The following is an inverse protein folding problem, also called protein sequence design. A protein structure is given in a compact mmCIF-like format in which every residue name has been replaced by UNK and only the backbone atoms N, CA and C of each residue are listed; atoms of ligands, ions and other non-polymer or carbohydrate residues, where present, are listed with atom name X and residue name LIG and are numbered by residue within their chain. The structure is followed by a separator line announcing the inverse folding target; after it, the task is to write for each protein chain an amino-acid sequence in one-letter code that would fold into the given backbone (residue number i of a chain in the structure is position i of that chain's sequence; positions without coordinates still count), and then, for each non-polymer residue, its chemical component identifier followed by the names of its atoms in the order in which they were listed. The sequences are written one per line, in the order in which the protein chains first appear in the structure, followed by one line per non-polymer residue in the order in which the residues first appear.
data_IF_140558192951
#
_entry.id   IF_140558192951
#
_cell.length_a   1.000
_cell.length_b   1.000
_cell.length_c   1.000
_cell.angle_alpha   90.00
_cell.angle_beta   90.00
_cell.angle_gamma   90.00
#
_symmetry.space_group_name_H-M   'P 1'
#
loop_
_entity.id
_entity.type
_entity.pdbx_description
1 polymer ?
#
# COMPACT_ATOMS: atom_id res chain seq x y z
N UNK A 1 27.53 -20.41 -5.45
CA UNK A 1 26.74 -21.33 -5.18
C UNK A 1 25.58 -20.90 -5.62
N UNK A 2 25.22 -20.07 -7.16
CA UNK A 2 24.06 -19.07 -7.71
C UNK A 2 22.87 -18.63 -6.83
N UNK A 3 22.11 -19.77 -6.88
CA UNK A 3 20.76 -19.74 -6.80
C UNK A 3 20.35 -19.80 -5.18
N UNK A 4 21.86 -20.46 -4.52
CA UNK A 4 21.98 -20.14 -3.10
C UNK A 4 22.22 -18.78 -2.33
N UNK A 5 22.99 -17.95 -3.68
CA UNK A 5 23.29 -16.49 -3.00
C UNK A 5 22.09 -15.80 -3.17
N UNK A 6 21.22 -16.05 -4.51
CA UNK A 6 19.81 -15.27 -4.60
C UNK A 6 19.26 -15.72 -3.13
N UNK A 7 18.77 -17.22 -2.87
CA UNK A 7 17.62 -17.33 -2.05
C UNK A 7 18.34 -16.66 -0.62
N UNK A 8 19.42 -16.05 -0.02
CA UNK A 8 20.31 -16.54 1.01
C UNK A 8 19.73 -15.25 2.47
N UNK A 9 19.05 -14.49 1.74
CA UNK A 9 17.93 -13.08 2.28
C UNK A 9 16.67 -13.30 2.08
N UNK A 10 15.81 -14.28 1.46
CA UNK A 10 14.72 -14.27 1.40
C UNK A 10 14.15 -14.25 2.53
N UNK A 11 13.93 -15.20 3.70
CA UNK A 11 13.52 -14.77 5.07
C UNK A 11 13.92 -13.71 5.77
N UNK A 12 14.58 -12.71 5.09
CA UNK A 12 15.20 -11.43 6.03
C UNK A 12 14.28 -10.34 5.23
N UNK A 13 12.91 -9.92 4.01
CA UNK A 13 12.30 -9.43 4.16
C UNK A 13 11.17 -9.94 4.71
N UNK A 14 10.74 -8.98 5.61
CA UNK A 14 9.55 -8.98 6.56
C UNK A 14 8.48 -9.21 5.56
N UNK A 15 6.87 -9.90 6.11
CA UNK A 15 5.47 -9.55 5.68
C UNK A 15 4.90 -8.19 5.05
N UNK A 16 4.12 -7.85 4.59
CA UNK A 16 3.39 -6.64 4.23
C UNK A 16 4.34 -5.82 3.89
N UNK A 17 5.56 -5.70 3.53
CA UNK A 17 6.66 -4.85 2.88
C UNK A 17 6.25 -4.91 1.09
N UNK A 18 7.21 -3.65 0.91
CA UNK A 18 7.47 -3.46 -0.48
C UNK A 18 9.09 -3.69 -0.72
N UNK A 19 9.79 -3.93 -1.85
CA UNK A 19 10.88 -3.71 -2.25
C UNK A 19 11.10 -3.76 -3.93
N UNK A 20 12.18 -3.32 -4.11
CA UNK A 20 12.44 -2.69 -5.82
C UNK A 20 13.70 -3.25 -6.04
N UNK A 21 14.21 -3.88 -7.09
CA UNK A 21 15.46 -4.30 -7.43
C UNK A 21 16.37 -3.11 -7.87
N UNK A 22 17.63 -3.24 -7.88
CA UNK A 22 18.90 -2.25 -8.40
C UNK A 22 19.61 -3.33 -8.94
N UNK A 23 19.53 -3.49 -10.34
CA UNK A 23 20.77 -4.61 -11.06
C UNK A 23 20.96 -3.94 -12.02
N UNK A 24 22.49 -3.92 -12.51
CA UNK A 24 22.99 -3.60 -14.07
C UNK A 24 22.83 -4.75 -15.13
N UNK A 25 22.73 -5.90 -14.63
CA UNK A 25 22.29 -6.67 -15.10
C UNK A 25 21.42 -8.13 -14.65
N UNK A 26 20.13 -7.90 -13.81
CA UNK A 26 18.86 -8.57 -13.35
C UNK A 26 18.97 -10.08 -14.14
N UNK A 27 19.66 -10.10 -14.98
CA UNK A 27 20.41 -12.01 -15.50
C UNK A 27 21.68 -12.55 -16.00
N UNK A 28 22.63 -11.54 -15.48
CA UNK A 28 23.78 -12.18 -15.15
C UNK A 28 23.53 -13.26 -14.34
N UNK A 29 24.50 -14.27 -14.55
CA UNK A 29 25.01 -15.57 -13.92
C UNK A 29 26.06 -15.87 -13.94
N UNK A 30 27.13 -15.75 -12.80
CA UNK A 30 28.44 -16.40 -13.07
C UNK A 30 28.99 -18.21 -13.50
N UNK A 31 27.94 -18.55 -13.71
CA UNK A 31 27.45 -19.95 -14.36
C UNK A 31 27.48 -20.22 -15.49
N UNK A 32 26.70 -19.15 -15.48
CA UNK A 32 26.00 -19.14 -17.18
C UNK A 32 25.87 -18.21 -18.28
N UNK A 33 26.66 -16.58 -17.51
CA UNK A 33 26.78 -15.68 -18.59
C UNK A 33 25.45 -14.74 -18.16
N UNK A 34 25.06 -14.31 -19.77
CA UNK A 34 23.93 -13.29 -19.59
C UNK A 34 22.75 -14.02 -20.17
N UNK A 35 21.99 -15.18 -19.21
CA UNK A 35 20.78 -15.69 -19.90
C UNK A 35 19.66 -15.22 -20.30
N UNK A 36 19.44 -15.42 -21.32
CA UNK A 36 18.26 -14.75 -22.38
C UNK A 36 16.93 -15.58 -22.34
N UNK A 37 16.54 -16.75 -22.31
CA UNK A 37 15.66 -17.39 -22.33
C UNK A 37 14.73 -18.44 -21.09
N UNK A 38 15.59 -18.85 -20.08
CA UNK A 38 15.25 -19.52 -18.89
C UNK A 38 14.65 -18.51 -17.79
N UNK A 39 14.31 -16.81 -18.11
CA UNK A 39 14.02 -15.95 -17.57
C UNK A 39 13.42 -16.37 -16.23
N UNK A 40 12.08 -16.70 -16.30
CA UNK A 40 11.00 -16.03 -15.33
C UNK A 40 11.05 -16.94 -14.06
N UNK A 41 12.17 -17.81 -14.22
CA UNK A 41 12.43 -18.74 -12.48
C UNK A 41 13.63 -18.10 -12.25
N UNK A 42 14.57 -17.58 -12.44
CA UNK A 42 16.18 -17.14 -12.50
C UNK A 42 15.92 -15.73 -11.98
N UNK A 43 14.75 -15.19 -11.28
CA UNK A 43 15.61 -13.33 -11.30
C UNK A 43 14.99 -13.56 -9.48
N UNK A 44 15.70 -12.65 -9.06
CA UNK A 44 15.81 -12.38 -7.76
C UNK A 44 14.18 -11.44 -7.47
N UNK A 45 14.25 -10.79 -9.02
CA UNK A 45 12.87 -10.26 -9.28
C UNK A 45 11.44 -10.98 -9.37
N UNK A 46 11.82 -12.04 -9.43
CA UNK A 46 10.45 -13.13 -9.19
C UNK A 46 10.69 -13.93 -7.77
N UNK A 47 11.75 -14.49 -7.64
CA UNK A 47 12.28 -14.76 -6.07
C UNK A 47 11.41 -14.36 -5.25
N UNK A 48 11.91 -13.16 -5.15
CA UNK A 48 11.25 -12.77 -3.26
C UNK A 48 9.84 -12.30 -2.99
N UNK A 49 9.31 -12.28 -4.11
CA UNK A 49 7.78 -12.15 -4.59
C UNK A 49 7.10 -13.65 -5.03
N UNK A 50 7.67 -14.92 -4.68
CA UNK A 50 7.12 -16.24 -5.48
C UNK A 50 7.30 -16.64 -4.13
N UNK A 51 8.52 -16.49 -3.30
CA UNK A 51 8.94 -17.95 -2.04
C UNK A 51 8.75 -16.81 -1.10
N UNK A 52 8.74 -15.57 -0.54
CA UNK A 52 7.70 -14.92 0.28
C UNK A 52 6.37 -14.52 0.01
N UNK A 53 5.54 -15.23 0.48
CA UNK A 53 4.44 -14.90 0.89
C UNK A 53 4.10 -13.33 1.20
N UNK A 54 3.11 -12.97 0.69
CA UNK A 54 2.72 -11.02 1.07
C UNK A 54 3.96 -10.12 1.06
N UNK A 55 4.62 -10.31 0.36
CA UNK A 55 5.49 -8.89 -0.27
C UNK A 55 5.12 -8.54 -1.53
N UNK A 56 5.28 -7.18 -1.79
CA UNK A 56 4.74 -6.36 -2.74
C UNK A 56 6.26 -6.07 -3.56
N UNK A 57 6.59 -6.39 -4.98
CA UNK A 57 7.05 -5.93 -5.87
C UNK A 57 6.97 -4.58 -6.51
N UNK A 58 7.89 -3.62 -6.44
CA UNK A 58 6.81 -2.15 -6.88
C UNK A 58 7.05 -2.20 -8.34
N UNK A 59 7.89 -2.35 -8.98
CA UNK A 59 7.87 -2.55 -10.46
C UNK A 59 6.22 -3.03 -11.00
N UNK A 60 5.61 -4.01 -10.47
CA UNK A 60 4.61 -4.86 -10.84
C UNK A 60 3.57 -5.40 -9.52
N UNK A 61 2.77 -4.63 -9.29
CA UNK A 61 1.74 -4.70 -8.09
C UNK A 61 0.50 -4.75 -8.71
N UNK A 62 -0.40 -6.15 -8.07
CA UNK A 62 -1.40 -5.84 -8.15
C UNK A 62 -2.27 -6.93 -7.08
N UNK A 63 -3.20 -6.27 -5.97
CA UNK A 63 -4.02 -6.53 -4.77
C UNK A 63 -5.01 -7.80 -5.34
N UNK A 64 -5.65 -8.23 -6.79
CA UNK A 64 -6.63 -9.16 -6.85
C UNK A 64 -6.05 -10.38 -7.50
N UNK A 65 -5.09 -10.56 -7.78
CA UNK A 65 -3.89 -11.68 -8.04
C UNK A 65 -3.23 -11.99 -7.24
N UNK A 66 -3.05 -13.51 -6.64
CA UNK A 66 -1.61 -13.83 -5.81
C UNK A 66 -0.29 -13.97 -6.70
N UNK A 67 -0.13 -14.05 -7.28
CA UNK A 67 1.31 -14.10 -8.20
C UNK A 67 1.61 -13.58 -9.62
N UNK A 68 2.64 -13.01 -10.37
CA UNK A 68 3.10 -12.45 -11.31
C UNK A 68 2.09 -11.13 -11.40
N UNK A 69 1.80 -9.76 -11.15
CA UNK A 69 1.24 -8.81 -11.49
C UNK A 69 1.61 -8.38 -13.52
N UNK A 70 0.36 -8.04 -13.86
CA UNK A 70 0.69 -7.35 -15.59
C UNK A 70 0.35 -5.63 -15.18
N UNK A 71 1.16 -4.68 -14.80
CA UNK A 71 0.90 -3.49 -14.60
C UNK A 71 1.77 -2.83 -14.45
N UNK A 72 2.05 -1.44 -15.36
CA UNK A 72 3.14 -0.29 -15.26
C UNK A 72 3.28 0.54 -14.37
N UNK A 73 4.18 -0.10 -13.31
CA UNK A 73 4.49 0.83 -12.38
C UNK A 73 5.54 1.81 -12.50
N UNK A 74 5.41 2.95 -12.59
CA UNK A 74 6.00 4.01 -13.09
C UNK A 74 7.34 4.62 -12.37
N UNK A 75 8.58 4.00 -11.78
CA UNK A 75 9.43 3.86 -11.02
C UNK A 75 9.93 5.83 -11.47
N UNK A 76 9.89 6.42 -12.39
CA UNK A 76 10.36 7.73 -12.61
C UNK A 76 8.92 8.69 -11.52
N UNK A 77 8.19 8.34 -10.87
CA UNK A 77 7.47 8.84 -9.60
C UNK A 77 7.33 8.68 -8.70
N UNK A 78 8.09 7.27 -8.55
CA UNK A 78 8.15 6.80 -6.67
C UNK A 78 9.56 7.26 -5.99
N UNK A 79 9.15 8.34 -4.70
CA UNK A 79 10.12 9.28 -4.88
C UNK A 79 11.26 8.08 -3.78
N UNK A 80 11.79 6.65 -3.79
CA UNK A 80 12.74 6.28 -3.52
C UNK A 80 12.03 5.71 -2.01
N UNK A 81 10.74 5.27 -1.69
CA UNK A 81 9.77 5.05 -0.41
C UNK A 81 9.84 3.49 -0.56
N UNK A 82 10.57 2.23 -0.96
CA UNK A 82 10.09 1.49 -0.74
C UNK A 82 10.99 1.14 1.06
N UNK A 83 10.44 -0.43 1.37
CA UNK A 83 10.87 -0.98 2.27
C UNK A 83 12.24 -1.41 2.57
N UNK A 84 12.33 -2.16 0.89
CA UNK A 84 13.78 -3.03 0.91
C UNK A 84 14.31 -2.32 -0.63
N UNK A 85 15.64 -2.37 -0.70
CA UNK A 85 15.90 -2.55 -1.99
C UNK A 85 17.04 -3.64 -1.79
N UNK A 86 16.85 -4.85 -2.94
CA UNK A 86 17.95 -5.35 -3.20
C UNK A 86 18.84 -5.74 -4.41
N UNK A 87 19.93 -5.10 -4.19
CA UNK A 87 20.81 -5.28 -4.85
C UNK A 87 21.65 -6.59 -5.60
N UNK A 88 21.58 -6.82 -6.69
CA UNK A 88 21.65 -7.75 -7.56
C UNK A 88 22.91 -7.68 -8.30
N UNK A 89 24.11 -8.46 -8.35
CA UNK A 89 25.28 -8.66 -9.24
C UNK A 89 25.91 -7.38 -10.34
N UNK A 90 26.03 -6.44 -8.50
CA UNK A 90 26.92 -4.79 -9.02
C UNK A 90 27.92 -4.69 -8.45
N UNK A 91 29.51 -4.17 -9.34
CA UNK A 91 30.69 -4.53 -8.64
C UNK A 91 30.74 -4.10 -7.23
N UNK A 92 31.80 -4.97 -7.02
CA UNK A 92 32.11 -5.13 -5.28
C UNK A 92 32.66 -3.24 -4.82
N UNK A 93 32.98 -2.11 -5.47
CA UNK A 93 33.50 -1.14 -5.02
C UNK A 93 32.47 -0.06 -5.66
N UNK A 94 30.70 -0.68 -5.96
CA UNK A 94 29.49 0.06 -5.81
C UNK A 94 29.61 0.32 -3.98
N UNK A 95 29.46 1.68 -4.10
CA UNK A 95 29.40 2.05 -2.65
C UNK A 95 27.78 2.28 -1.72
N UNK A 96 26.93 2.51 -3.19
CA UNK A 96 25.46 2.60 -2.75
C UNK A 96 25.21 3.97 -1.58
N UNK A 97 26.13 4.99 -2.24
CA UNK A 97 26.18 6.05 -1.05
C UNK A 97 25.01 6.54 -1.05
N UNK A 98 24.27 6.85 -2.11
CA UNK A 98 22.67 7.25 -2.37
C UNK A 98 21.63 6.59 -1.19
N UNK A 99 21.68 5.54 -0.93
CA UNK A 99 20.92 4.58 -0.07
C UNK A 99 21.14 4.73 1.37
N UNK A 100 23.07 3.99 1.48
CA UNK A 100 23.25 5.06 2.79
C UNK A 100 22.35 5.85 4.24
N UNK A 101 21.92 6.79 3.96
CA UNK A 101 21.37 7.98 4.48
C UNK A 101 19.88 7.22 5.00
N UNK A 102 19.15 6.65 4.36
CA UNK A 102 17.84 5.90 4.44
C UNK A 102 17.56 4.63 4.63
N UNK A 103 18.64 3.64 4.44
CA UNK A 103 18.27 2.25 4.18
C UNK A 103 19.78 1.51 5.15
N UNK A 104 19.50 0.72 5.82
CA UNK A 104 20.46 0.14 6.94
C UNK A 104 21.14 -1.40 6.05
N UNK A 105 22.26 -1.73 5.73
CA UNK A 105 22.76 -2.59 4.91
C UNK A 105 22.71 -3.91 5.70
N UNK A 106 21.20 -4.67 5.26
CA UNK A 106 21.11 -5.76 6.67
C UNK A 106 21.76 -7.26 5.70
N UNK A 107 21.87 -7.53 4.67
CA UNK A 107 22.54 -8.36 4.31
C UNK A 107 23.85 -8.79 2.77
N UNK A 108 24.89 -8.65 2.86
CA UNK A 108 25.98 -8.57 1.88
C UNK A 108 26.43 -9.83 1.65
N UNK A 109 26.62 -10.51 0.44
CA UNK A 109 27.61 -11.26 -0.42
C UNK A 109 27.95 -10.80 -1.83
N UNK A 110 28.54 -11.95 -2.82
CA UNK A 110 29.22 -11.72 -3.26
C UNK A 110 28.45 -10.85 -4.40
N UNK A 111 27.56 -11.53 -4.87
CA UNK A 111 26.53 -11.06 -5.70
C UNK A 111 25.29 -9.97 -5.17
N UNK A 112 24.79 -10.38 -3.78
CA UNK A 112 23.96 -10.15 -3.46
C UNK A 112 24.01 -8.91 -1.99
N UNK A 113 23.28 -7.80 -1.99
CA UNK A 113 23.01 -6.71 -1.30
C UNK A 113 21.43 -7.01 -0.94
N UNK A 114 20.90 -6.59 0.38
CA UNK A 114 19.59 -6.42 0.74
C UNK A 114 19.70 -5.25 1.55
N UNK A 115 19.19 -4.05 1.19
CA UNK A 115 18.88 -2.77 2.12
C UNK A 115 17.67 -2.75 2.79
N UNK A 116 17.52 -2.29 4.28
CA UNK A 116 16.22 -2.39 4.86
C UNK A 116 16.11 -0.94 4.74
N UNK A 117 14.99 -0.34 4.77
CA UNK A 117 14.73 1.06 5.48
C UNK A 117 14.88 1.47 6.79
N UNK A 118 15.66 2.21 7.04
CA UNK A 118 15.90 2.70 8.69
C UNK A 118 13.74 3.35 9.21
N UNK A 119 13.67 2.36 9.94
CA UNK A 119 12.86 3.05 10.86
C UNK A 119 12.40 4.07 12.00
N UNK A 120 11.91 5.00 11.24
CA UNK A 120 11.94 5.96 11.95
C UNK A 120 11.65 6.38 13.66
N UNK A 121 12.70 6.24 14.38
CA UNK A 121 12.10 6.23 16.17
C UNK A 121 10.78 6.91 16.04
N UNK A 122 10.58 8.02 16.38
CA UNK A 122 10.01 8.91 16.18
C UNK A 122 8.62 8.70 15.34
N UNK A 123 7.59 8.64 15.62
CA UNK A 123 6.68 8.56 15.30
C UNK A 123 5.30 9.94 15.22
N UNK A 124 5.35 10.22 13.98
CA UNK A 124 4.19 11.98 14.07
C UNK A 124 3.06 11.58 14.50
N UNK A 125 2.85 11.42 15.52
CA UNK A 125 1.20 11.38 16.54
C UNK A 125 0.32 12.66 16.27
N UNK A 126 0.96 14.17 15.38
CA UNK A 126 0.34 15.72 15.70
C UNK A 126 -1.02 15.48 15.29
N UNK A 127 -1.20 14.53 14.31
CA UNK A 127 -2.84 14.25 13.79
C UNK A 127 -3.97 13.88 14.19
N UNK A 128 -2.99 12.57 15.87
CA UNK A 128 -4.16 11.85 15.98
C UNK A 128 -4.59 12.60 17.43
N UNK A 129 -6.06 12.32 18.22
CA UNK A 129 -6.60 12.95 19.00
C UNK A 129 -7.12 12.09 20.35
N UNK A 130 -7.55 12.25 20.94
CA UNK A 130 -7.85 11.62 21.93
C UNK A 130 -9.70 11.73 21.94
N UNK A 131 -10.20 10.46 21.92
CA UNK A 131 -11.89 10.39 21.32
C UNK A 131 -12.45 10.79 22.90
N UNK A 132 -13.58 10.75 22.97
CA UNK A 132 -14.11 11.00 24.50
C UNK A 132 -14.74 10.12 25.13
N UNK A 133 -14.08 8.99 24.70
CA UNK A 133 -13.93 7.23 25.79
C UNK A 133 -12.18 7.13 25.93
N UNK A 134 -11.41 8.43 25.65
CA UNK A 134 -10.55 8.12 25.67
C UNK A 134 -9.28 7.57 24.99
N UNK A 135 -9.46 6.92 23.93
CA UNK A 135 -9.09 6.18 22.76
C UNK A 135 -8.21 6.81 21.57
N UNK A 136 -7.44 6.47 21.78
CA UNK A 136 -6.27 7.71 20.39
C UNK A 136 -6.43 7.42 19.34
N UNK A 137 -6.83 8.05 18.20
CA UNK A 137 -7.84 8.20 17.06
C UNK A 137 -7.43 9.05 15.79
N UNK A 138 -7.62 9.14 14.98
CA UNK A 138 -7.10 9.52 13.85
C UNK A 138 -8.64 9.54 12.70
N UNK A 139 -8.60 10.92 11.66
CA UNK A 139 -9.65 10.22 10.82
C UNK A 139 -9.63 11.22 9.64
N UNK A 140 -10.13 10.52 8.23
CA UNK A 140 -9.12 10.84 6.81
C UNK A 140 -10.33 11.51 6.27
N UNK A 141 -9.95 12.22 5.47
CA UNK A 141 -11.57 12.86 4.85
C UNK A 141 -10.71 12.89 3.30
N UNK A 142 -11.49 12.14 2.24
CA UNK A 142 -10.97 11.69 0.79
C UNK A 142 -11.58 12.38 0.08
N UNK A 143 -11.09 13.79 -0.02
CA UNK A 143 -11.62 14.77 -0.63
C UNK A 143 -11.65 15.26 -2.09
N UNK A 144 -13.18 15.78 -2.33
CA UNK A 144 -13.09 16.62 -3.95
C UNK A 144 -12.22 17.68 -4.00
N UNK A 145 -11.37 18.47 -4.76
CA UNK A 145 -10.94 19.60 -5.49
C UNK A 145 -11.61 20.56 -5.08
N UNK A 146 -12.75 20.73 -4.67
CA UNK A 146 -13.03 22.30 -4.09
C UNK A 146 -14.34 21.92 -2.74
N UNK A 147 -13.97 20.64 -2.26
CA UNK A 147 -14.72 20.55 -0.57
C UNK A 147 -14.15 21.15 0.31
N UNK A 148 -15.05 21.02 2.03
CA UNK A 148 -14.63 21.39 2.82
C UNK A 148 -14.05 20.55 3.94
N UNK A 149 -13.35 20.84 4.47
CA UNK A 149 -12.72 19.46 4.88
C UNK A 149 -13.12 19.22 6.37
N UNK A 150 -13.80 17.89 6.48
CA UNK A 150 -14.64 17.19 7.66
C UNK A 150 -13.65 17.77 9.00
N UNK A 151 -14.79 18.61 10.14
CA UNK A 151 -13.92 18.43 11.19
C UNK A 151 -13.23 17.50 12.17
N UNK A 152 -11.97 17.95 12.37
CA UNK A 152 -10.93 17.01 12.89
C UNK A 152 -10.83 16.12 12.15
N UNK A 153 -10.61 16.13 10.97
CA UNK A 153 -9.97 15.17 9.85
C UNK A 153 -8.70 15.71 9.39
N UNK A 154 -7.84 14.73 8.68
CA UNK A 154 -7.29 15.01 8.13
C UNK A 154 -7.28 15.02 6.54
N UNK A 155 -6.97 16.00 5.63
CA UNK A 155 -7.06 15.93 4.45
C UNK A 155 -6.17 15.03 3.23
N UNK A 156 -6.91 14.07 2.45
CA UNK A 156 -6.19 13.12 1.70
C UNK A 156 -7.15 13.44 0.41
N UNK A 157 -6.14 13.70 -0.82
CA UNK A 157 -6.20 14.24 -2.17
C UNK A 157 -5.78 13.06 -2.69
N UNK A 158 -6.06 12.76 -4.21
CA UNK A 158 -5.62 12.25 -4.88
C UNK A 158 -4.13 12.05 -5.17
N UNK A 159 -3.71 12.86 -5.20
CA UNK A 159 -2.19 13.42 -5.03
C UNK A 159 -1.33 13.70 -4.27
N UNK A 160 -2.04 13.14 -2.49
CA UNK A 160 -1.46 13.40 -1.34
C UNK A 160 -0.61 11.58 -1.61
N UNK A 161 0.77 12.17 -1.53
CA UNK A 161 1.70 11.03 -1.85
C UNK A 161 2.54 10.70 -0.80
N UNK A 162 2.86 9.06 -0.58
CA UNK A 162 3.47 8.51 0.78
C UNK A 162 2.81 9.54 1.84
N UNK A 163 3.60 9.48 2.83
CA UNK A 163 5.27 9.96 2.96
C UNK A 163 5.72 9.14 4.37
N UNK A 164 6.94 8.37 4.46
CA UNK A 164 7.51 7.66 5.50
C UNK A 164 7.78 8.64 7.04
N UNK A 165 7.05 8.07 7.83
CA UNK A 165 6.80 8.37 9.26
C UNK A 165 5.50 8.95 9.41
N UNK A 166 4.89 9.01 8.21
CA UNK A 166 3.10 10.01 8.43
C UNK A 166 2.45 8.90 7.26
N UNK A 167 1.60 9.67 6.20
CA UNK A 167 0.50 8.60 5.61
C UNK A 167 0.20 9.16 4.26
N UNK A 168 -0.20 8.35 3.26
CA UNK A 168 -1.26 8.87 2.16
C UNK A 168 -0.57 7.69 0.90
N UNK A 169 -1.17 7.82 -0.42
CA UNK A 169 -0.65 6.38 -1.46
C UNK A 169 0.43 6.27 -1.22
N UNK A 170 0.44 5.19 -1.65
CA UNK A 170 1.36 4.94 -2.45
C UNK A 170 1.32 4.48 -3.65
N UNK A 171 0.15 4.05 -4.50
CA UNK A 171 0.26 3.99 -5.48
C UNK A 171 -0.26 5.36 -6.17
N UNK A 172 -0.35 5.18 -7.76
CA UNK A 172 -0.29 6.66 -8.69
C UNK A 172 -1.74 6.66 -8.81
N UNK A 173 -2.21 7.89 -9.60
CA UNK A 173 -3.16 7.53 -9.81
C UNK A 173 -3.27 7.24 -11.91
N UNK A 174 -4.83 7.05 -12.46
CA UNK A 174 -5.93 7.79 -12.27
C UNK A 174 -6.72 7.79 -10.98
N UNK A 175 -6.59 7.97 -10.21
CA UNK A 175 -7.39 8.61 -9.17
C UNK A 175 -7.86 9.56 -9.19
N UNK A 176 -9.27 9.35 -9.26
CA UNK A 176 -10.10 10.81 -9.85
C UNK A 176 -10.81 11.41 -8.29
N UNK A 177 -10.63 12.40 -7.95
CA UNK A 177 -11.70 13.32 -6.74
C UNK A 177 -13.00 13.44 -7.28
N UNK A 178 -13.78 13.41 -6.24
CA UNK A 178 -15.24 13.83 -6.76
C UNK A 178 -15.68 14.54 -5.09
N UNK A 179 -16.39 15.72 -5.60
CA UNK A 179 -17.14 16.38 -4.59
C UNK A 179 -18.64 16.15 -4.05
N UNK A 180 -19.32 15.64 -3.43
CA UNK A 180 -20.58 14.84 -2.81
C UNK A 180 -21.94 16.13 -2.83
N UNK A 181 -23.08 15.31 -2.60
CA UNK A 181 -23.79 16.09 -2.30
C UNK A 181 -23.83 16.77 -1.01
N UNK A 182 -23.88 17.91 -0.76
CA UNK A 182 -23.87 18.67 0.49
C UNK A 182 -25.71 18.13 1.46
N UNK A 183 -25.87 17.52 1.32
CA UNK A 183 -26.73 17.34 2.00
C UNK A 183 -26.65 15.89 2.65
N UNK A 184 -25.49 15.70 2.67
CA UNK A 184 -24.20 14.39 3.34
C UNK A 184 -23.72 14.76 4.16
N UNK A 185 -23.09 13.77 5.15
CA UNK A 185 -22.49 14.40 6.06
C UNK A 185 -21.01 14.85 5.69
N UNK A 186 -20.20 15.58 6.21
CA UNK A 186 -19.02 16.45 5.43
C UNK A 186 -18.19 15.24 4.90
N UNK A 187 -17.45 14.00 6.36
CA UNK A 187 -16.55 13.22 5.99
C UNK A 187 -17.02 11.94 4.93
N UNK A 188 -18.41 11.40 5.15
CA UNK A 188 -18.95 10.50 3.90
C UNK A 188 -19.12 11.10 2.47
N UNK A 189 -19.19 12.61 2.56
CA UNK A 189 -19.76 13.39 1.18
C UNK A 189 -18.67 13.11 -0.05
N UNK A 190 -17.58 13.41 0.64
CA UNK A 190 -16.93 13.71 -1.22
C UNK A 190 -15.93 12.06 -0.77
N UNK A 191 -15.25 11.78 -2.28
CA UNK A 191 -14.43 10.54 -2.31
C UNK A 191 -13.23 10.41 -2.95
N UNK A 192 -12.53 9.70 -2.99
CA UNK A 192 -11.51 9.89 -4.11
C UNK A 192 -11.60 8.09 -4.61
N UNK A 193 -11.43 7.93 -5.99
CA UNK A 193 -12.43 6.43 -6.75
C UNK A 193 -11.15 6.42 -7.39
N UNK A 194 -10.89 5.08 -8.33
CA UNK A 194 -9.86 4.45 -9.31
C UNK A 194 -10.04 3.04 -9.62
N UNK A 195 -9.98 2.97 -11.34
CA UNK A 195 -9.97 2.33 -11.92
C UNK A 195 -8.62 0.84 -11.97
N UNK A 196 -7.67 1.65 -11.03
CA UNK A 196 -6.64 0.50 -10.70
C UNK A 196 -6.60 -0.04 -9.00
N UNK A 197 -5.74 -0.30 -8.69
CA UNK A 197 -5.59 -0.82 -7.01
C UNK A 197 -4.86 0.45 -6.15
N UNK A 198 -5.98 1.14 -5.48
CA UNK A 198 -5.57 2.04 -4.58
C UNK A 198 -4.62 1.95 -2.91
N UNK A 199 -3.02 1.46 -3.14
CA UNK A 199 -2.49 1.29 -1.79
C UNK A 199 -2.85 2.78 -1.09
N UNK A 200 -2.98 2.71 0.04
CA UNK A 200 -3.22 3.81 0.96
C UNK A 200 -2.22 3.46 2.33
N UNK A 201 -0.87 4.15 2.60
CA UNK A 201 0.05 3.42 3.72
C UNK A 201 0.02 4.46 4.22
N UNK A 202 0.37 3.95 6.33
CA UNK A 202 0.08 5.00 7.45
C UNK A 202 0.62 4.43 8.36
N UNK A 203 2.02 4.98 9.01
CA UNK A 203 2.88 4.46 10.08
C UNK A 203 2.22 5.12 11.26
N UNK A 204 1.91 4.15 12.25
CA UNK A 204 1.17 4.22 13.96
C UNK A 204 1.87 3.04 14.75
N UNK A 205 1.72 3.38 15.81
CA UNK A 205 2.16 2.52 17.03
C UNK A 205 1.39 1.54 16.66
N UNK A 206 2.51 0.66 17.62
CA UNK A 206 1.99 -0.88 17.57
C UNK A 206 0.86 -1.41 18.62
N UNK A 207 -0.14 -2.16 18.20
CA UNK A 207 -1.26 -2.77 18.83
C UNK A 207 -2.56 -2.86 18.33
N UNK A 208 -3.79 -3.03 18.48
CA UNK A 208 -4.80 -3.08 18.08
C UNK A 208 -5.73 -2.08 18.05
N UNK A 209 -6.20 -2.15 16.35
CA UNK A 209 -7.13 -0.93 15.93
C UNK A 209 -8.46 -1.43 15.74
N UNK A 210 -9.72 -0.36 15.86
CA UNK A 210 -10.78 -0.75 14.97
C UNK A 210 -10.71 0.56 13.86
N UNK A 211 -11.11 -0.06 12.93
CA UNK A 211 -10.91 0.85 11.42
C UNK A 211 -12.03 0.85 10.86
N UNK A 212 -12.85 1.89 10.83
CA UNK A 212 -13.98 2.32 10.34
C UNK A 212 -14.09 2.91 9.11
N UNK A 213 -14.40 2.51 8.27
CA UNK A 213 -14.20 3.11 6.45
C UNK A 213 -15.50 3.29 6.05
N UNK A 214 -15.84 4.09 4.83
CA UNK A 214 -17.10 4.58 4.52
C UNK A 214 -17.31 5.05 3.24
N UNK A 215 -18.42 4.88 2.52
CA UNK A 215 -17.95 4.43 1.60
C UNK A 215 -19.95 5.19 0.74
N UNK A 216 -19.72 6.00 -0.08
CA UNK A 216 -21.25 6.37 -0.78
C UNK A 216 -20.79 6.52 -2.14
N UNK A 217 -21.94 6.33 -3.12
CA UNK A 217 -21.63 7.24 -4.71
C UNK A 217 -21.71 8.13 -4.62
N UNK A 218 -20.99 8.98 -5.27
CA UNK A 218 -21.26 10.20 -5.73
C UNK A 218 -21.68 10.39 -7.41
N UNK A 219 -21.70 9.10 -8.11
CA UNK A 219 -22.67 9.14 -9.37
C UNK A 219 -23.16 8.10 -9.40
N UNK A 220 -23.96 7.77 -10.55
CA UNK A 220 -24.81 7.21 -11.21
C UNK A 220 -24.96 5.57 -11.19
N UNK A 221 -24.00 5.16 -10.99
CA UNK A 221 -23.81 4.07 -11.07
C UNK A 221 -23.35 2.85 -9.43
N UNK A 222 -23.26 0.89 -9.77
CA UNK A 222 -23.42 0.55 -8.39
C UNK A 222 -21.06 0.29 -8.58
N UNK A 223 -21.15 0.83 -7.53
CA UNK A 223 -19.23 0.40 -6.91
C UNK A 223 -19.00 -0.97 -6.64
N UNK A 224 -18.14 -1.61 -7.13
CA UNK A 224 -17.84 -2.79 -6.12
C UNK A 224 -16.57 -2.68 -5.63
N UNK A 225 -16.50 -2.77 -4.70
CA UNK A 225 -15.52 -2.66 -3.62
C UNK A 225 -15.04 -3.75 -2.47
N UNK A 226 -13.51 -3.68 -2.63
CA UNK A 226 -12.70 -4.71 -2.28
C UNK A 226 -11.65 -3.89 -1.25
N UNK A 227 -11.63 -4.45 0.31
CA UNK A 227 -10.65 -4.07 1.00
C UNK A 227 -9.71 -4.87 1.59
N UNK A 228 -8.37 -4.91 1.53
CA UNK A 228 -6.95 -5.44 2.43
C UNK A 228 -6.85 -4.69 3.07
N UNK A 229 -6.24 -4.99 4.33
CA UNK A 229 -5.48 -4.44 5.62
C UNK A 229 -4.57 -4.86 6.40
N UNK A 230 -3.45 -4.82 6.16
CA UNK A 230 -1.89 -5.91 6.54
C UNK A 230 -2.23 -7.44 6.07
N UNK A 231 -2.48 -7.36 4.44
CA UNK A 231 -3.02 -8.04 3.70
C UNK A 231 -4.20 -9.10 3.87
N UNK A 232 -5.22 -8.82 5.29
CA UNK A 232 -6.28 -9.93 4.86
C UNK A 232 -7.25 -9.22 4.09
N UNK A 233 -7.96 -9.88 4.00
CA UNK A 233 -9.11 -9.21 2.92
C UNK A 233 -10.24 -9.21 3.97
N UNK A 234 -11.00 -7.61 4.50
CA UNK A 234 -11.25 -7.02 5.77
C UNK A 234 -13.15 -6.92 4.98
N UNK A 235 -12.68 -6.87 3.37
CA UNK A 235 -14.09 -6.37 3.07
C UNK A 235 -13.83 -7.43 1.60
N UNK A 236 -14.56 -8.56 1.65
CA UNK A 236 -14.58 -9.51 0.71
C UNK A 236 -15.58 -9.53 -0.52
N UNK A 237 -16.36 -8.55 -0.78
CA UNK A 237 -17.21 -7.89 -2.22
C UNK A 237 -18.11 -7.26 -1.44
N UNK A 238 -18.16 -5.47 -1.17
CA UNK A 238 -18.61 -4.44 -0.77
C UNK A 238 -19.68 -4.16 -2.55
N UNK A 239 -21.36 -3.97 -2.16
CA UNK A 239 -21.57 -3.23 -3.49
C UNK A 239 -21.99 -1.90 -2.77
N UNK A 240 -21.23 -0.82 -3.45
CA UNK A 240 -22.01 0.30 -3.23
C UNK A 240 -23.32 1.34 -3.57
N UNK A 241 -24.24 1.23 -3.60
CA UNK A 241 -25.11 1.65 -4.39
C UNK A 241 -25.14 3.23 -5.16
N UNK A 242 -26.25 3.35 -6.00
CA UNK A 242 -26.03 4.75 -7.19
C UNK A 242 -27.22 5.58 -6.46
N UNK A 243 -27.76 5.31 -4.89
CA UNK A 243 -28.64 6.21 -4.32
C UNK A 243 -28.23 7.04 -3.16
N UNK A 244 -27.00 6.93 -3.36
CA UNK A 244 -26.09 7.64 -2.32
C UNK A 244 -26.51 7.62 -1.01
N UNK A 245 -26.51 6.13 -0.56
CA UNK A 245 -26.79 5.95 0.62
C UNK A 245 -25.08 5.49 1.36
N UNK A 246 -24.95 6.19 2.30
CA UNK A 246 -23.96 6.14 3.51
C UNK A 246 -23.76 5.12 3.95
N UNK A 247 -22.79 3.63 3.72
CA UNK A 247 -22.45 2.58 3.97
C UNK A 247 -21.06 2.93 4.88
N UNK A 248 -21.28 2.44 6.04
CA UNK A 248 -19.94 2.31 6.66
C UNK A 248 -19.96 0.66 7.13
N UNK A 249 -18.00 0.00 7.12
CA UNK A 249 -17.89 -1.11 7.01
C UNK A 249 -16.38 -0.45 8.67
N UNK A 250 -16.80 -1.68 9.49
CA UNK A 250 -16.05 -1.49 10.48
C UNK A 250 -15.72 -3.19 10.71
N UNK A 251 -14.27 -2.83 11.01
CA UNK A 251 -13.14 -4.20 10.96
C UNK A 251 -11.87 -3.61 12.16
N UNK A 252 -11.28 -4.87 12.65
CA UNK A 252 -10.02 -4.80 13.74
C UNK A 252 -8.88 -5.49 12.51
N UNK A 253 -7.31 -4.50 13.11
CA UNK A 253 -5.87 -4.92 12.65
C UNK A 253 -5.55 -5.09 13.89
N UNK A 254 -4.63 -5.81 14.20
CA UNK A 254 -3.75 -5.97 14.64
C UNK A 254 -2.09 -5.66 14.21
N UNK A 255 -1.57 -4.47 13.88
CA UNK A 255 -0.07 -3.82 13.87
C UNK A 255 0.82 -4.30 14.70
N UNK A 256 1.73 -4.99 14.05
CA UNK A 256 3.02 -5.30 14.50
C UNK A 256 4.26 -4.67 13.99
N UNK A 257 4.21 -3.87 12.58
CA UNK A 257 5.30 -3.60 12.33
C UNK A 257 5.53 -1.66 12.25
N UNK A 258 4.69 -1.26 12.83
CA UNK A 258 4.61 0.13 13.33
C UNK A 258 3.63 0.50 11.63
N UNK A 259 3.20 0.04 11.50
CA UNK A 259 2.68 -0.13 9.74
C UNK A 259 1.38 -0.76 9.48
N UNK A 260 0.17 0.42 9.07
CA UNK A 260 -1.26 0.07 8.28
C UNK A 260 -0.94 0.13 6.66
N UNK A 261 -0.85 -0.75 6.01
CA UNK A 261 -1.19 -0.91 4.38
C UNK A 261 -2.50 -1.43 4.25
N UNK A 262 -3.29 0.03 3.58
CA UNK A 262 -4.72 -0.64 3.33
C UNK A 262 -4.86 -1.04 1.69
N UNK A 263 -5.00 -1.98 1.31
CA UNK A 263 -5.58 -2.33 -0.13
C UNK A 263 -6.76 -1.87 -0.88
N UNK A 264 -7.10 -0.85 -1.73
CA UNK A 264 -8.86 -1.34 -1.89
C UNK A 264 -8.67 -1.45 -3.43
N UNK A 265 -9.96 -2.04 -4.18
CA UNK A 265 -9.64 -2.28 -5.52
C UNK A 265 -11.18 -2.72 -5.48
N UNK A 266 -11.15 -2.97 -7.10
CA UNK A 266 -12.64 -3.87 -7.64
C UNK A 266 -11.77 -5.10 -8.70
N UNK A 267 -13.12 -5.46 -8.59
CA UNK A 267 -13.20 -6.88 -9.49
C UNK A 267 -12.55 -6.03 -10.97
N UNK A 268 -11.52 -6.29 -11.90
CA UNK A 268 -11.19 -6.42 -12.87
C UNK A 268 -12.24 -7.40 -13.48
N UNK A 269 -13.21 -6.86 -14.10
CA UNK A 269 -14.43 -7.54 -15.25
C UNK A 269 -13.41 -6.70 -16.44
N UNK A 270 -12.51 -7.49 -17.13
CA UNK A 270 -11.97 -7.62 -18.85
C UNK A 270 -12.74 -7.18 -19.81
N UNK A 271 -13.49 -7.24 -19.52
CA UNK A 271 -14.77 -6.28 -20.92
C UNK A 271 -16.27 -6.23 -19.85
N UNK A 272 -16.14 -4.68 -20.02
CA UNK A 272 -17.07 -4.05 -19.24
C UNK A 272 -18.96 -4.67 -19.82
N UNK A 273 -19.49 -5.30 -18.78
CA UNK A 273 -20.69 -6.36 -19.13
C UNK A 273 -22.22 -5.51 -18.79
N UNK A 274 -22.43 -4.37 -19.46
CA UNK A 274 -23.49 -3.47 -19.42
C UNK A 274 -23.65 -2.48 -18.65
N UNK A 275 -24.56 -1.36 -18.88
CA UNK A 275 -24.16 0.04 -18.23
C UNK A 275 -24.58 0.78 -17.21
N UNK A 276 -24.87 0.15 -16.05
CA UNK A 276 -25.33 0.49 -14.70
C UNK A 276 -24.38 0.06 -13.46
N UNK A 277 -22.87 -0.38 -14.14
CA UNK A 277 -22.02 -0.81 -12.84
C UNK A 277 -20.19 0.04 -13.15
N UNK A 278 -20.27 0.57 -12.32
CA UNK A 278 -18.57 0.77 -12.38
C UNK A 278 -17.80 0.17 -12.55
N UNK A 279 -16.65 0.24 -13.13
CA UNK A 279 -15.24 -0.49 -13.05
C UNK A 279 -14.36 -0.07 -12.44
N UNK A 280 -14.74 0.60 -11.34
CA UNK A 280 -13.75 1.10 -10.34
C UNK A 280 -14.68 1.53 -8.62
N UNK A 281 -13.43 1.64 -8.14
CA UNK A 281 -13.65 1.59 -6.89
C UNK A 281 -14.01 2.88 -6.42
N UNK A 282 -15.08 3.21 -5.04
CA UNK A 282 -14.52 4.75 -4.83
C UNK A 282 -14.55 4.53 -2.73
N UNK A 283 -13.81 5.65 -2.43
CA UNK A 283 -13.50 5.64 -1.10
C UNK A 283 -13.58 6.97 -0.43
N UNK A 284 -14.90 7.38 0.83
CA UNK A 284 -15.24 8.77 0.99
C UNK A 284 -14.42 9.23 2.29
N UNK A 285 -13.44 8.03 3.12
CA UNK A 285 -12.69 8.20 4.10
C UNK A 285 -13.09 7.32 5.34
N UNK A 286 -12.08 7.27 6.30
CA UNK A 286 -11.98 6.44 7.33
C UNK A 286 -11.65 6.75 8.77
N UNK A 287 -11.60 5.88 9.79
CA UNK A 287 -11.35 6.76 10.88
C UNK A 287 -10.87 5.35 11.82
N UNK A 288 -9.40 5.34 11.65
CA UNK A 288 -8.73 4.77 13.19
C UNK A 288 -8.79 4.90 14.49
N UNK A 289 -9.11 3.82 15.11
CA UNK A 289 -9.05 4.26 16.79
C UNK A 289 -8.55 3.18 17.65
N UNK A 290 -7.67 3.16 18.07
CA UNK A 290 -6.71 2.06 19.49
C UNK A 290 -7.87 1.55 19.98
N UNK A 291 -7.18 0.31 19.77
CA UNK A 291 -8.31 -0.36 21.10
C UNK A 291 -7.71 0.09 22.38
N UNK A 292 -8.06 -0.19 23.09
CA UNK A 292 -7.67 -0.01 24.80
C UNK A 292 -6.78 -0.99 25.11
N UNK A 293 -5.94 -1.21 25.20
CA UNK A 293 -5.52 -2.63 26.08
C UNK A 293 -6.12 -2.75 27.05
N UNK A 294 -6.71 -4.12 27.39
CA UNK A 294 -6.90 -4.06 28.64
C UNK A 294 -6.25 -4.13 29.48
N UNK A 295 -5.47 -3.04 30.47
CA UNK A 295 -4.95 -2.55 31.55
C UNK A 295 -5.52 -3.19 32.90
N UNK A 296 -5.86 -4.26 32.59
CA UNK A 296 -6.79 -4.64 34.01
C UNK A 296 -6.14 -6.03 34.49
N UNK A 297 -4.69 -5.73 35.18
CA UNK A 297 -5.03 -6.39 36.33
C UNK A 297 -4.64 -8.31 36.51
#
# INVERSE_FOLDING_TARGET
MEIAEEVSAVDLIEPHTTYTIRSPSWNKSDSLGVVKYVAPFVHAVALYGTVNKDIGHLANYEASYNYFPVNHFNHSYYSGKEDYVIAWAYPEAEEFSDLTPNFDLIHSIKNLKVFRRKQTNDLDLSAWYQADDGRLAIKFDFQGSSSELANGCQLVTKDHRYTYGKFGWVTQPPHTEFSGDKKIDSLPRDCVSGTQDGVFKLNLPNGDYRITSYFCSVDAGEHKVYLMANSRKVIKKLIVPSDKAVIKRTYAVNVTDRELTQVIYTSRERVQRGTGKHNHWVWNGFVIEKSQTNSQL
#
